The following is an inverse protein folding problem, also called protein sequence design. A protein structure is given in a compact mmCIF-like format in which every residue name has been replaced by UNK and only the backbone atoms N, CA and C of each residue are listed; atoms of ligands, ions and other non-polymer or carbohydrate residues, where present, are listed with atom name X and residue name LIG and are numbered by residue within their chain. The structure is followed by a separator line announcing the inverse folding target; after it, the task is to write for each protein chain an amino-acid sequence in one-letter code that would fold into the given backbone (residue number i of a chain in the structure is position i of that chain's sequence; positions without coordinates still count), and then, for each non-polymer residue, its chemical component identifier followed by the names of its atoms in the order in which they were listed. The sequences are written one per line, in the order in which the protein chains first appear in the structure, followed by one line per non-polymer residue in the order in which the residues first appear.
data_IF_417095925598
#
_entry.id   IF_417095925598
#
_cell.length_a   1.000
_cell.length_b   1.000
_cell.length_c   1.000
_cell.angle_alpha   90.00
_cell.angle_beta   90.00
_cell.angle_gamma   90.00
#
_symmetry.space_group_name_H-M   'P 1'
#
loop_
_entity.id
_entity.type
_entity.pdbx_description
1 polymer ?
#
# COMPACT_ATOMS: atom_id res chain seq x y z
N UNK A 1 3.28 -12.32 12.70
CA UNK A 1 2.09 -11.76 12.70
C UNK A 1 1.67 -11.42 14.20
N UNK A 2 0.81 -10.30 14.24
CA UNK A 2 0.19 -9.89 15.19
C UNK A 2 -1.25 -9.08 14.90
N UNK A 3 -2.05 -9.52 15.18
CA UNK A 3 -3.18 -8.99 15.61
C UNK A 3 -3.39 -7.54 16.60
N UNK A 4 -3.53 -6.35 15.90
CA UNK A 4 -3.51 -5.12 17.24
C UNK A 4 -4.97 -4.83 17.19
N UNK A 5 -4.83 -3.68 18.50
CA UNK A 5 -6.47 -3.61 19.10
C UNK A 5 -6.73 -2.28 18.12
N UNK A 6 -8.15 -1.73 18.10
CA UNK A 6 -8.93 -0.76 18.04
C UNK A 6 -8.05 0.36 17.36
N UNK A 7 -7.76 1.03 18.27
CA UNK A 7 -6.59 2.15 17.77
C UNK A 7 -5.60 1.92 17.07
N UNK A 8 -5.36 0.97 16.37
CA UNK A 8 -4.51 1.32 15.12
C UNK A 8 -4.91 2.08 13.54
N UNK A 9 -4.25 2.95 13.40
CA UNK A 9 -5.07 4.04 12.51
C UNK A 9 -4.55 2.92 10.63
N UNK A 10 -4.14 2.71 11.24
CA UNK A 10 -3.73 1.66 9.23
C UNK A 10 -4.62 0.20 9.39
N UNK A 11 -4.48 -0.06 8.22
CA UNK A 11 -5.42 -1.74 8.13
C UNK A 11 -4.03 -3.07 8.40
N UNK A 12 -2.86 -2.31 7.93
CA UNK A 12 -1.75 -3.36 8.13
C UNK A 12 -0.07 -2.63 8.53
N UNK A 13 0.69 -2.89 8.94
CA UNK A 13 2.34 -2.57 8.72
C UNK A 13 2.99 -3.40 8.96
N UNK A 14 4.20 -3.24 7.95
CA UNK A 14 5.47 -4.48 7.55
C UNK A 14 6.09 -3.74 8.33
N UNK A 15 6.64 -4.36 9.40
CA UNK A 15 7.97 -4.54 10.29
C UNK A 15 9.29 -5.46 9.86
N UNK A 16 10.40 -5.14 10.20
CA UNK A 16 11.09 -6.58 10.08
C UNK A 16 11.01 -7.81 11.11
N UNK A 17 10.80 -8.91 10.78
CA UNK A 17 10.38 -9.77 11.15
C UNK A 17 8.86 -10.11 11.85
N UNK A 18 8.16 -9.07 11.86
CA UNK A 18 6.67 -9.15 12.20
C UNK A 18 5.96 -7.70 11.71
N UNK A 19 4.60 -8.78 11.07
CA UNK A 19 3.47 -8.13 10.69
C UNK A 19 2.65 -7.92 11.42
N UNK A 20 2.17 -6.53 11.59
CA UNK A 20 0.87 -5.64 11.80
C UNK A 20 -0.40 -5.88 10.88
N UNK A 21 -1.48 -6.32 11.42
CA UNK A 21 -2.87 -6.20 11.17
C UNK A 21 -3.91 -5.78 11.89
N UNK A 22 -4.74 -4.92 10.97
CA UNK A 22 -5.69 -3.97 12.06
C UNK A 22 -6.65 -5.40 12.43
N UNK A 23 -7.01 -5.39 13.67
CA UNK A 23 -8.18 -6.25 13.69
C UNK A 23 -9.88 -5.89 12.61
N UNK A 24 -10.08 -4.73 12.51
CA UNK A 24 -10.95 -4.39 11.52
C UNK A 24 -11.43 -5.65 10.07
N UNK A 25 -10.32 -6.17 9.57
CA UNK A 25 -9.83 -6.63 8.03
C UNK A 25 -9.67 -8.70 9.29
N UNK A 26 -10.32 -8.71 10.17
CA UNK A 26 -10.63 -10.10 10.50
C UNK A 26 -11.68 -10.02 10.19
N UNK A 27 -11.73 -11.43 8.69
CA UNK A 27 -13.00 -12.19 8.00
C UNK A 27 -13.02 -13.57 8.17
N UNK A 28 -14.07 -13.78 8.46
CA UNK A 28 -14.08 -15.33 8.15
C UNK A 28 -14.28 -16.19 6.56
N UNK A 29 -14.45 -15.12 5.86
CA UNK A 29 -14.10 -15.67 4.25
C UNK A 29 -13.11 -15.46 3.55
N UNK A 30 -11.80 -15.37 4.63
CA UNK A 30 -10.30 -15.26 4.35
C UNK A 30 -10.04 -13.76 3.18
N UNK A 31 -10.88 -13.32 3.45
CA UNK A 31 -10.48 -12.35 2.73
C UNK A 31 -9.56 -11.09 3.25
N UNK A 32 -9.33 -10.95 4.54
CA UNK A 32 -8.20 -10.96 5.19
C UNK A 32 -6.91 -11.32 4.16
N UNK A 33 -7.04 -12.02 3.88
CA UNK A 33 -5.33 -12.63 3.11
C UNK A 33 -4.78 -11.56 1.92
N UNK A 34 -5.92 -11.24 1.69
CA UNK A 34 -5.23 -10.07 0.67
C UNK A 34 -4.67 -8.99 0.84
N UNK A 35 -4.91 -8.10 2.03
CA UNK A 35 -4.32 -6.88 3.02
C UNK A 35 -3.12 -7.72 3.40
N UNK A 36 -3.16 -9.30 4.33
CA UNK A 36 -1.96 -9.85 4.20
C UNK A 36 -0.77 -10.28 3.43
N UNK A 37 -0.90 -10.51 2.29
CA UNK A 37 -0.58 -10.58 0.93
C UNK A 37 -0.21 -9.11 0.51
N UNK A 38 -0.41 -8.00 0.64
CA UNK A 38 -0.24 -6.81 0.38
C UNK A 38 1.18 -6.65 1.78
N UNK A 39 1.05 -6.38 2.86
CA UNK A 39 2.21 -6.30 3.89
C UNK A 39 3.40 -7.38 3.91
N UNK A 40 2.98 -8.44 3.07
CA UNK A 40 4.10 -9.58 2.87
C UNK A 40 4.88 -9.14 1.65
N UNK A 41 4.38 -8.65 0.52
CA UNK A 41 5.17 -8.02 -0.17
C UNK A 41 6.09 -6.81 0.32
N UNK A 42 5.68 -5.85 1.21
CA UNK A 42 6.38 -5.01 1.68
C UNK A 42 7.84 -5.54 2.20
N UNK A 43 8.12 -6.46 2.45
CA UNK A 43 9.05 -7.77 3.08
C UNK A 43 10.21 -7.20 2.08
N UNK A 44 10.17 -7.28 0.84
CA UNK A 44 10.80 -7.35 -0.08
C UNK A 44 10.80 -6.42 -0.53
N UNK A 45 10.04 -5.57 -0.85
CA UNK A 45 9.51 -3.49 -1.50
C UNK A 45 8.96 -2.80 -0.13
N UNK A 46 10.17 -1.87 0.28
CA UNK A 46 9.87 -1.40 1.03
C UNK A 46 10.77 -1.20 2.19
N UNK A 47 10.84 -2.67 2.61
CA UNK A 47 12.34 -2.85 3.88
C UNK A 47 13.23 -3.78 3.54
N UNK A 48 13.52 -4.54 2.34
CA UNK A 48 14.53 -5.16 1.72
C UNK A 48 15.02 -4.30 0.75
N UNK A 49 14.23 -3.19 -0.12
CA UNK A 49 14.56 -3.00 -1.60
C UNK A 49 13.49 -1.36 -1.13
N UNK A 50 13.93 -0.27 -1.02
CA UNK A 50 13.26 1.05 -0.80
C UNK A 50 13.08 1.80 -1.28
N UNK A 51 12.77 2.95 -1.38
CA UNK A 51 12.65 4.12 -2.53
C UNK A 51 13.69 5.02 -1.70
N UNK A 52 14.31 6.02 -2.18
CA UNK A 52 15.12 6.35 -1.80
C UNK A 52 15.10 7.73 -0.72
N UNK A 53 13.65 8.34 -0.80
CA UNK A 53 12.85 9.59 -0.13
C UNK A 53 11.63 9.03 -0.73
N UNK A 54 10.79 9.82 0.68
CA UNK A 54 9.10 9.83 -0.10
C UNK A 54 8.62 10.06 -1.16
N UNK A 55 9.28 10.71 -2.25
CA UNK A 55 8.70 11.22 -3.61
C UNK A 55 8.68 9.73 -4.19
N UNK A 56 9.33 8.65 -3.77
CA UNK A 56 9.51 7.71 -4.71
C UNK A 56 8.78 6.64 -3.72
N UNK A 57 8.00 6.66 -2.86
CA UNK A 57 7.38 5.96 -2.37
C UNK A 57 6.23 5.20 -3.17
N UNK A 58 5.41 5.44 -3.98
CA UNK A 58 4.81 4.89 -5.58
C UNK A 58 5.32 4.35 -5.57
N UNK A 59 6.91 3.71 -5.60
CA UNK A 59 7.12 2.63 -6.70
C UNK A 59 6.97 1.37 -5.12
N UNK A 60 7.00 1.78 -4.11
CA UNK A 60 7.38 0.54 -3.57
C UNK A 60 5.43 -0.35 -3.40
N UNK A 61 4.53 0.92 -2.46
CA UNK A 61 3.51 0.72 -2.81
C UNK A 61 2.48 -0.10 -4.31
N UNK A 62 3.01 0.93 -5.17
CA UNK A 62 2.63 0.43 -6.59
C UNK A 62 2.65 -1.01 -6.65
N UNK A 63 4.09 -1.59 -6.22
CA UNK A 63 4.52 -2.92 -7.19
C UNK A 63 3.70 -3.62 -5.58
N UNK A 64 4.22 -3.41 -4.58
CA UNK A 64 2.82 -4.26 -3.91
C UNK A 64 1.37 -3.99 -3.92
N UNK A 65 1.19 -3.27 -4.22
CA UNK A 65 -0.26 -2.91 -4.70
C UNK A 65 -0.65 -4.12 -6.07
N UNK A 66 0.04 -4.05 -6.86
CA UNK A 66 0.38 -5.15 -8.05
C UNK A 66 0.53 -6.19 -7.86
N UNK A 67 1.61 -6.68 -6.80
CA UNK A 67 1.91 -8.30 -5.99
C UNK A 67 0.35 -8.86 -5.51
N UNK A 68 0.46 -7.91 -4.75
CA UNK A 68 -0.87 -8.34 -3.51
C UNK A 68 -1.97 -9.05 -4.16
N UNK A 69 -2.17 -8.67 -5.60
CA UNK A 69 -3.81 -9.67 -6.02
C UNK A 69 -3.12 -11.04 -6.95
N UNK A 70 -1.65 -11.52 -7.17
CA UNK A 70 -0.62 -12.06 -7.97
C UNK A 70 -0.73 -13.36 -6.28
N UNK A 71 -0.20 -12.67 -5.28
CA UNK A 71 -0.11 -13.67 -4.05
C UNK A 71 -1.31 -14.15 -3.43
N UNK A 72 -2.20 -13.13 -3.15
CA UNK A 72 -3.69 -13.40 -2.90
C UNK A 72 -4.02 -14.53 -3.83
N UNK A 73 -4.16 -14.82 -5.10
CA UNK A 73 -4.83 -15.78 -5.90
C UNK A 73 -4.01 -17.07 -5.65
N UNK A 74 -2.50 -16.67 -5.55
CA UNK A 74 -1.82 -18.24 -5.39
C UNK A 74 -2.66 -19.20 -4.14
N UNK A 75 -2.26 -18.30 -3.21
CA UNK A 75 -2.79 -18.70 -1.73
C UNK A 75 -4.02 -19.49 -1.33
N UNK A 76 -4.95 -18.95 -2.23
CA UNK A 76 -6.72 -18.76 -2.62
C UNK A 76 -6.41 -20.23 -3.86
N UNK A 77 -5.56 -20.46 -4.33
CA UNK A 77 -5.39 -21.52 -5.45
C UNK A 77 -6.41 -21.19 -6.46
N UNK A 78 -6.79 -20.12 -6.69
CA UNK A 78 -7.87 -19.69 -8.20
C UNK A 78 -7.05 -20.29 -9.34
N UNK A 79 -7.98 -20.49 -10.08
CA UNK A 79 -7.63 -21.00 -11.51
C UNK A 79 -7.55 -19.64 -12.31
N UNK A 80 -7.00 -19.57 -13.39
CA UNK A 80 -6.93 -18.75 -14.06
C UNK A 80 -7.55 -17.33 -14.42
N UNK A 81 -8.87 -18.11 -14.86
CA UNK A 81 -10.23 -17.55 -15.38
C UNK A 81 -10.39 -16.33 -13.85
N UNK A 82 -11.01 -16.95 -12.82
CA UNK A 82 -11.16 -16.42 -11.62
C UNK A 82 -10.01 -15.69 -10.87
N UNK A 83 -8.81 -15.63 -11.03
CA UNK A 83 -7.83 -14.85 -10.86
C UNK A 83 -7.76 -13.71 -11.38
N UNK A 84 -8.18 -13.99 -13.17
CA UNK A 84 -8.50 -12.62 -13.66
C UNK A 84 -9.56 -12.06 -13.55
N UNK A 85 -10.44 -12.45 -13.34
CA UNK A 85 -11.93 -11.90 -13.19
C UNK A 85 -11.88 -10.73 -11.71
N UNK A 86 -11.31 -11.61 -10.72
CA UNK A 86 -11.12 -10.98 -9.40
C UNK A 86 -9.79 -9.36 -9.68
N UNK A 87 -9.12 -10.12 -10.37
CA UNK A 87 -8.04 -8.63 -10.57
C UNK A 87 -8.72 -7.76 -11.65
N UNK A 88 -9.02 -8.19 -12.28
CA UNK A 88 -9.70 -7.20 -13.58
C UNK A 88 -10.74 -6.02 -11.96
N UNK A 89 -11.95 -6.65 -11.79
CA UNK A 89 -12.76 -6.39 -10.11
C UNK A 89 -12.46 -4.90 -9.51
N UNK A 90 -10.97 -5.84 -9.02
CA UNK A 90 -10.13 -4.92 -8.10
C UNK A 90 -9.52 -3.33 -8.76
N UNK A 91 -8.88 -3.76 -9.78
CA UNK A 91 -8.39 -2.51 -11.24
C UNK A 91 -9.62 -1.86 -11.29
N UNK A 92 -10.48 -1.94 -11.51
CA UNK A 92 -12.21 -1.35 -11.45
C UNK A 92 -12.27 -0.39 -10.06
N UNK A 93 -12.46 -1.07 -9.14
CA UNK A 93 -12.54 -0.48 -8.01
C UNK A 93 -11.37 0.94 -8.02
N UNK A 94 -10.72 0.03 -7.67
CA UNK A 94 -8.66 0.77 -7.40
C UNK A 94 -9.33 2.31 -8.36
N UNK A 95 -9.66 2.27 -9.78
CA UNK A 95 -9.21 3.10 -10.36
C UNK A 95 -10.67 4.27 -10.27
N UNK A 96 -11.99 3.51 -10.63
CA UNK A 96 -12.94 4.62 -9.65
C UNK A 96 -12.77 5.49 -8.34
N UNK A 97 -12.11 5.05 -7.25
CA UNK A 97 -11.63 5.38 -6.52
C UNK A 97 -10.25 6.49 -6.99
N UNK A 98 -9.47 6.17 -7.54
CA UNK A 98 -8.44 6.85 -8.29
C UNK A 98 -9.14 8.65 -8.91
N UNK A 99 -10.07 8.11 -9.69
CA UNK A 99 -10.87 9.30 -10.59
C UNK A 99 -11.62 10.08 -9.63
N UNK A 100 -12.04 9.41 -8.60
CA UNK A 100 -13.16 10.61 -7.72
C UNK A 100 -11.87 11.53 -6.60
N UNK A 101 -10.52 10.99 -6.32
CA UNK A 101 -9.98 11.65 -5.84
C UNK A 101 -8.98 12.29 -6.16
N UNK A 102 -8.65 12.29 -7.92
CA UNK A 102 -8.40 12.83 -8.64
C UNK A 102 -8.70 14.43 -8.98
N UNK A 103 -10.31 14.48 -9.12
CA UNK A 103 -11.23 15.16 -9.29
C UNK A 103 -11.39 16.21 -7.69
N UNK A 104 -10.98 15.98 -6.65
CA UNK A 104 -10.48 16.40 -5.54
C UNK A 104 -8.98 17.38 -4.93
N UNK A 105 -8.19 16.25 -5.75
CA UNK A 105 -7.01 16.72 -5.73
C UNK A 105 -6.03 17.98 -6.50
N UNK A 106 -5.51 19.21 -5.93
CA UNK A 106 -5.03 19.85 -6.84
C UNK A 106 -3.78 19.31 -8.20
N UNK A 107 -4.05 20.42 -8.73
CA UNK A 107 -2.60 19.88 -9.80
C UNK A 107 -1.33 19.24 -9.93
N UNK A 108 -1.06 20.08 -8.78
CA UNK A 108 0.48 19.75 -8.60
C UNK A 108 0.91 18.65 -8.02
N UNK A 109 0.00 18.43 -7.12
CA UNK A 109 -0.72 16.93 -6.27
C UNK A 109 -0.59 15.56 -7.09
N UNK A 110 -1.06 16.07 -8.46
CA UNK A 110 -1.58 14.52 -9.62
C UNK A 110 -0.49 14.22 -9.93
N UNK A 111 0.78 14.10 -9.80
CA UNK A 111 1.79 13.16 -10.23
C UNK A 111 2.43 12.02 -9.34
N UNK A 112 3.14 11.59 -9.85
CA UNK A 112 3.55 10.22 -8.67
C UNK A 112 5.14 10.73 -8.12
N UNK A 113 5.52 12.29 -8.44
CA UNK A 113 6.62 12.58 -7.90
C UNK A 113 6.09 14.18 -7.83
N UNK A 114 5.59 14.32 -6.45
CA UNK A 114 5.40 15.41 -6.08
C UNK A 114 6.89 16.31 -5.70
N UNK A 115 6.70 17.45 -5.68
CA UNK A 115 8.06 18.31 -5.74
C UNK A 115 9.34 18.37 -6.92
N UNK A 116 9.46 17.56 -7.53
CA UNK A 116 10.76 17.62 -8.76
C UNK A 116 11.77 17.24 -7.46
N UNK A 117 12.13 16.50 -6.68
CA UNK A 117 13.41 16.46 -6.59
C UNK A 117 14.23 17.92 -5.70
N UNK A 118 13.40 18.97 -5.59
CA UNK A 118 14.04 19.97 -4.81
C UNK A 118 14.61 19.62 -3.70
N UNK A 119 15.96 18.64 -4.02
CA UNK A 119 16.51 18.98 -2.75
C UNK A 119 16.53 20.48 -2.07
N UNK A 120 15.99 19.95 -0.71
CA UNK A 120 16.19 20.96 0.38
C UNK A 120 17.03 21.54 1.07
N UNK A 121 17.94 22.26 0.21
CA UNK A 121 19.54 22.89 -0.01
C UNK A 121 18.81 24.04 1.03
N UNK A 122 18.65 24.10 2.15
CA UNK A 122 18.87 24.83 3.42
C UNK A 122 18.64 23.76 4.49
N UNK A 123 19.91 23.75 5.08
CA UNK A 123 19.74 24.69 6.16
C UNK A 123 18.99 25.54 6.79
N UNK A 124 18.25 25.44 8.28
CA UNK A 124 17.23 25.92 8.63
C UNK A 124 16.22 24.46 8.71
N UNK A 125 15.89 23.75 9.56
CA UNK A 125 15.37 24.34 11.07
C UNK A 125 14.24 24.05 11.55
N UNK A 126 13.78 22.79 11.95
CA UNK A 126 12.42 22.59 12.42
C UNK A 126 11.11 22.60 11.32
N UNK A 127 10.52 21.37 11.20
CA UNK A 127 9.60 20.63 11.23
C UNK A 127 9.38 19.15 10.96
N UNK A 128 10.07 18.51 11.38
CA UNK A 128 9.19 17.18 11.26
C UNK A 128 8.09 16.79 12.05
N UNK A 129 7.18 17.58 11.96
CA UNK A 129 5.85 16.84 12.80
C UNK A 129 5.59 15.76 11.49
N UNK A 130 5.76 14.47 12.02
CA UNK A 130 5.14 13.43 12.09
C UNK A 130 3.50 13.40 11.98
N UNK A 131 2.87 13.20 10.58
CA UNK A 131 1.72 12.82 10.86
C UNK A 131 1.88 10.74 10.90
N UNK A 132 1.40 10.98 11.86
CA UNK A 132 1.08 9.37 12.36
C UNK A 132 -0.42 8.89 11.47
#
# INVERSE_FOLDING_TARGET
LLIVPECFDSLGLACPHLLLLSQSILSPDLSMLYRLSHELCHTWFGILTGPRDWTEEWLTEGVCCYLEDIIHAAVMKWNSDESHNWSVLRALLKFRILSSELGQTSEDLQTLRPNIGRVTNQEEGNDAHMFV
#
